data_IF_535522587973
#
_entry.id   IF_535522587973
#
_cell.length_a   1.000
_cell.length_b   1.000
_cell.length_c   1.000
_cell.angle_alpha   90.00
_cell.angle_beta   90.00
_cell.angle_gamma   90.00
#
_symmetry.space_group_name_H-M   'P 1'
#
loop_
_entity.id
_entity.type
_entity.pdbx_description
1 polymer ?
#
# COMPACT_ATOMS: atom_id res chain seq x y z
N UNK A 1 9.73 6.41 13.58
CA UNK A 1 9.28 5.58 13.93
C UNK A 1 8.30 4.44 13.56
N UNK A 2 7.02 5.54 13.47
CA UNK A 2 5.77 4.80 13.91
C UNK A 2 5.38 4.53 11.95
N UNK A 3 5.91 4.61 10.55
CA UNK A 3 6.20 4.18 9.75
C UNK A 3 7.27 2.45 9.32
N UNK A 4 8.56 3.05 10.44
CA UNK A 4 8.99 1.18 10.24
C UNK A 4 7.95 0.64 11.10
N UNK A 5 8.06 0.82 12.44
CA UNK A 5 7.17 -0.19 12.68
C UNK A 5 5.34 -0.19 12.10
N UNK A 6 4.89 0.05 11.42
CA UNK A 6 3.37 -0.72 10.77
C UNK A 6 4.10 -1.47 9.75
N UNK A 7 5.29 -1.29 8.82
CA UNK A 7 5.97 -1.76 8.02
C UNK A 7 6.17 -3.25 8.61
N UNK A 8 7.18 -3.36 9.62
CA UNK A 8 7.31 -4.29 10.10
C UNK A 8 6.35 -5.17 10.91
N UNK A 9 5.43 -4.62 11.15
CA UNK A 9 3.79 -5.44 11.16
C UNK A 9 3.32 -5.77 10.87
N UNK A 10 3.00 -4.75 9.48
CA UNK A 10 1.97 -5.46 8.21
C UNK A 10 2.92 -6.80 7.74
N UNK A 11 4.26 -6.64 7.94
CA UNK A 11 4.98 -7.91 6.65
C UNK A 11 4.28 -8.71 7.77
N UNK A 12 5.08 -9.16 9.42
CA UNK A 12 5.02 -9.98 10.06
C UNK A 12 3.80 -10.94 10.24
N UNK A 13 2.31 -9.66 9.98
CA UNK A 13 1.24 -10.02 9.68
C UNK A 13 0.92 -10.64 8.48
N UNK A 14 1.32 -10.44 7.35
CA UNK A 14 1.32 -11.83 6.11
C UNK A 14 2.33 -13.02 6.76
N UNK A 15 3.14 -12.84 7.20
CA UNK A 15 3.59 -14.14 8.10
C UNK A 15 4.74 -14.10 8.57
N UNK A 16 4.43 -14.98 10.16
CA UNK A 16 3.34 -15.98 10.76
C UNK A 16 2.00 -15.81 10.83
N UNK A 17 1.55 -14.60 10.91
CA UNK A 17 0.76 -14.16 11.79
C UNK A 17 -0.58 -14.32 11.40
N UNK A 18 -1.07 -14.20 9.86
CA UNK A 18 -2.23 -14.64 9.27
C UNK A 18 -2.25 -15.91 9.19
N UNK A 19 -1.61 -16.58 8.81
CA UNK A 19 -1.23 -17.79 8.00
C UNK A 19 -0.56 -19.01 8.53
N UNK A 20 -0.32 -18.97 9.87
CA UNK A 20 -0.24 -19.61 11.21
C UNK A 20 -1.10 -19.87 12.56
N UNK A 21 -1.90 -20.99 12.40
CA UNK A 21 -2.82 -21.35 13.67
C UNK A 21 -2.50 -21.13 14.92
N UNK A 22 -0.42 -21.71 15.06
CA UNK A 22 -0.08 -21.68 16.51
C UNK A 22 0.54 -19.80 16.81
N UNK A 23 0.27 -18.84 15.84
CA UNK A 23 0.73 -17.55 16.61
C UNK A 23 -0.12 -17.04 17.17
N UNK A 24 -1.55 -16.76 17.12
CA UNK A 24 -2.61 -16.44 17.70
C UNK A 24 -3.82 -17.79 18.26
N UNK A 25 -3.48 -18.25 19.07
CA UNK A 25 -4.59 -19.63 18.86
C UNK A 25 -5.52 -19.48 18.98
N UNK A 26 -5.92 -18.03 19.88
CA UNK A 26 -7.48 -17.93 20.23
C UNK A 26 -8.38 -17.15 18.99
N UNK A 27 -7.30 -16.54 17.90
CA UNK A 27 -8.59 -16.33 16.98
C UNK A 27 -9.03 -17.67 16.17
N UNK A 28 -8.27 -18.88 16.28
CA UNK A 28 -8.54 -20.13 15.97
C UNK A 28 -9.88 -20.67 16.89
N UNK A 29 -9.58 -20.33 18.02
CA UNK A 29 -10.43 -20.67 19.27
C UNK A 29 -12.42 -19.84 18.52
N UNK A 30 -12.23 -18.80 18.26
CA UNK A 30 -12.97 -17.85 17.78
C UNK A 30 -13.74 -18.36 16.67
N UNK A 31 -12.93 -19.43 15.43
CA UNK A 31 -13.57 -19.37 14.28
C UNK A 31 -12.58 -18.96 13.07
N UNK A 32 -12.04 -18.00 13.62
CA UNK A 32 -11.39 -17.05 12.20
C UNK A 32 -10.43 -18.01 11.94
N UNK A 33 -10.33 -18.67 10.27
CA UNK A 33 -9.81 -19.36 9.31
C UNK A 33 -8.60 -18.77 9.24
N UNK A 34 -6.73 -19.23 8.99
CA UNK A 34 -5.68 -18.83 8.44
C UNK A 34 -6.10 -18.34 7.21
N UNK A 35 -5.68 -17.09 7.07
CA UNK A 35 -5.64 -16.75 5.40
C UNK A 35 -4.31 -16.32 5.06
N UNK A 36 -4.17 -16.61 3.49
CA UNK A 36 -2.57 -17.21 3.05
C UNK A 36 -2.63 -15.74 2.31
N UNK A 37 -1.86 -14.74 2.52
CA UNK A 37 -2.06 -13.86 1.35
C UNK A 37 -1.08 -14.31 0.06
N UNK A 38 -1.19 -13.50 -1.07
CA UNK A 38 -0.61 -13.81 -2.45
C UNK A 38 0.05 -12.71 -2.70
N UNK A 39 -0.04 -11.72 -2.11
CA UNK A 39 0.31 -10.88 -2.80
C UNK A 39 0.95 -9.59 -2.02
N UNK A 40 2.14 -8.63 -1.95
CA UNK A 40 2.51 -7.77 -1.27
C UNK A 40 3.17 -6.59 -1.95
N UNK A 41 2.74 -5.38 -1.82
CA UNK A 41 3.39 -4.42 -2.82
C UNK A 41 3.63 -3.28 -1.68
N UNK A 42 4.78 -3.24 -2.33
CA UNK A 42 5.66 -2.19 -1.65
C UNK A 42 6.15 -0.90 -2.13
N UNK A 43 5.74 0.02 -1.24
CA UNK A 43 5.44 1.35 -1.61
C UNK A 43 7.04 2.18 -1.82
N UNK A 44 7.06 3.17 -2.51
CA UNK A 44 9.00 3.99 -2.46
C UNK A 44 9.75 2.94 -2.46
N UNK A 45 9.89 1.57 -3.23
CA UNK A 45 11.00 1.40 -3.26
C UNK A 45 11.89 1.39 -5.01
N UNK A 46 13.00 1.30 -4.82
CA UNK A 46 13.73 1.75 -5.58
C UNK A 46 13.90 1.25 -6.93
N UNK A 47 13.66 -0.17 -7.06
CA UNK A 47 13.40 -1.05 -8.29
C UNK A 47 11.76 -1.44 -8.40
N UNK A 48 10.74 -0.53 -8.73
CA UNK A 48 9.15 -1.16 -8.91
C UNK A 48 9.41 -1.89 -10.30
N UNK A 49 8.76 -3.12 -10.32
CA UNK A 49 8.10 -3.88 -10.84
C UNK A 49 7.04 -4.00 -11.25
N UNK A 50 6.08 -3.36 -10.82
CA UNK A 50 4.42 -3.67 -11.12
C UNK A 50 3.93 -1.98 -11.19
N UNK A 51 2.85 -1.21 -11.96
CA UNK A 51 2.53 -0.32 -11.93
C UNK A 51 0.94 -0.39 -12.36
N UNK A 52 0.01 0.77 -11.63
CA UNK A 52 -0.93 0.99 -12.31
C UNK A 52 -1.29 2.16 -12.65
N UNK A 53 -2.11 2.76 -14.40
CA UNK A 53 -2.80 3.82 -14.61
C UNK A 53 -3.47 4.26 -13.58
N UNK A 54 -3.56 5.63 -13.00
CA UNK A 54 -4.32 5.90 -11.81
C UNK A 54 -5.08 7.57 -12.31
N UNK A 55 -5.20 7.48 -13.78
CA UNK A 55 -5.55 8.43 -14.24
C UNK A 55 -7.07 8.85 -14.06
N UNK A 56 -7.76 8.09 -13.82
CA UNK A 56 -9.35 8.07 -13.92
C UNK A 56 -9.58 8.06 -12.37
N UNK A 57 -8.79 7.40 -11.40
CA UNK A 57 -9.15 7.90 -10.30
C UNK A 57 -7.97 8.88 -9.11
N UNK A 58 -7.50 9.45 -9.74
CA UNK A 58 -6.77 10.35 -9.22
C UNK A 58 -7.45 11.55 -8.57
N UNK A 59 -8.52 12.38 -8.95
CA UNK A 59 -9.43 12.65 -7.90
C UNK A 59 -9.63 12.12 -7.13
N UNK A 60 -10.53 11.08 -6.75
CA UNK A 60 -10.57 10.41 -5.68
C UNK A 60 -9.63 10.25 -4.68
N UNK A 61 -8.45 9.53 -5.62
CA UNK A 61 -6.98 10.11 -4.34
C UNK A 61 -7.17 11.30 -3.31
N UNK A 62 -7.17 12.10 -4.49
CA UNK A 62 -6.57 13.44 -3.55
C UNK A 62 -7.89 14.18 -2.38
N UNK A 63 -9.14 13.42 -3.02
CA UNK A 63 -10.03 13.80 -1.61
C UNK A 63 -9.99 13.00 -0.18
N UNK A 64 -9.38 11.76 -1.07
CA UNK A 64 -9.16 10.69 0.61
C UNK A 64 -8.12 11.28 0.39
N UNK A 65 -6.93 11.91 0.25
CA UNK A 65 -5.55 12.58 1.12
C UNK A 65 -6.13 13.95 2.03
N UNK A 66 -6.92 14.74 1.24
CA UNK A 66 -7.59 15.88 1.95
C UNK A 66 -8.64 15.19 3.22
N UNK A 67 -9.18 14.02 3.10
CA UNK A 67 -9.98 13.71 4.26
C UNK A 67 -8.95 14.01 5.87
N UNK A 68 -7.73 14.44 5.41
CA UNK A 68 -6.80 14.01 6.77
C UNK A 68 -6.40 15.47 7.05
N UNK A 69 -7.81 16.18 7.52
CA UNK A 69 -7.57 17.44 7.67
C UNK A 69 -6.58 18.27 8.50
N UNK A 70 -5.89 17.66 9.88
CA UNK A 70 -5.58 17.74 10.65
C UNK A 70 -4.11 18.31 10.65
N UNK A 71 -3.61 16.99 9.28
CA UNK A 71 -1.62 16.50 9.16
C UNK A 71 -1.67 17.13 7.36
N UNK A 72 -2.73 16.95 6.64
CA UNK A 72 -2.43 17.12 5.25
C UNK A 72 -3.10 18.75 4.29
N UNK A 73 -2.97 19.46 3.73
CA UNK A 73 -3.49 20.75 2.88
C UNK A 73 -3.55 20.41 1.60
N UNK A 74 -3.86 21.47 0.97
CA UNK A 74 -4.11 21.11 -0.46
C UNK A 74 -2.91 21.50 -1.18
N UNK A 75 -1.66 22.08 -0.16
CA UNK A 75 -0.02 21.57 -0.90
C UNK A 75 0.44 20.14 -0.75
N UNK A 76 -0.16 19.49 0.21
CA UNK A 76 0.36 17.95 0.14
C UNK A 76 -0.39 17.28 -0.97
N UNK A 77 -1.68 17.83 -1.06
CA UNK A 77 -2.09 16.69 -2.53
C UNK A 77 -1.79 17.80 -3.61
N UNK A 78 -1.58 18.69 -3.79
CA UNK A 78 -0.78 19.74 -5.29
C UNK A 78 0.63 18.89 -5.31
N UNK A 79 1.28 18.42 -4.37
CA UNK A 79 2.64 17.39 -4.33
C UNK A 79 2.57 16.25 -4.71
N UNK A 80 1.54 15.51 -4.58
CA UNK A 80 1.04 14.16 -4.31
C UNK A 80 0.81 13.50 -5.67
N UNK A 81 0.00 14.85 -6.38
CA UNK A 81 -0.67 15.09 -7.84
C UNK A 81 0.48 14.87 -8.48
N UNK A 82 1.47 16.19 -8.49
CA UNK A 82 2.45 16.10 -9.50
C UNK A 82 4.02 15.07 -9.69
N UNK A 83 3.94 13.99 -8.59
CA UNK A 83 4.46 13.00 -8.23
C UNK A 83 3.66 11.95 -8.94
N UNK A 84 2.75 11.65 -9.10
CA UNK A 84 1.79 11.03 -9.75
C UNK A 84 1.79 10.71 -11.39
N UNK A 85 2.13 12.43 -11.59
CA UNK A 85 2.10 12.84 -12.74
C UNK A 85 4.04 12.21 -13.65
N UNK A 86 4.95 12.45 -12.53
CA UNK A 86 6.43 12.20 -12.98
C UNK A 86 5.74 10.80 -13.35
N UNK A 87 5.79 9.75 -12.17
CA UNK A 87 5.65 8.43 -12.62
C UNK A 87 4.89 7.87 -13.40
N UNK A 88 3.85 8.45 -14.03
CA UNK A 88 3.11 8.80 -15.12
C UNK A 88 3.69 8.56 -16.50
N UNK A 89 4.86 9.55 -16.15
CA UNK A 89 5.65 9.64 -17.66
C UNK A 89 6.55 8.37 -18.13
N UNK A 90 7.44 8.23 -16.77
CA UNK A 90 7.60 6.56 -17.27
C UNK A 90 7.08 5.53 -17.73
N UNK A 91 5.48 5.54 -17.78
CA UNK A 91 4.64 4.23 -18.07
C UNK A 91 4.13 4.95 -19.01
N UNK A 92 4.05 6.26 -19.75
CA UNK A 92 3.16 6.80 -20.85
C UNK A 92 1.76 7.07 -21.21
N UNK A 93 1.58 7.21 -19.65
CA UNK A 93 -0.04 7.39 -18.56
C UNK A 93 -0.32 9.13 -18.64
N UNK A 94 -0.76 9.67 -17.82
CA UNK A 94 -1.16 11.13 -17.33
C UNK A 94 -0.75 10.84 -15.58
N UNK A 95 -1.05 10.07 -14.94
CA UNK A 95 -1.17 9.76 -13.90
C UNK A 95 -1.18 8.13 -12.97
N UNK A 96 0.45 7.82 -12.59
CA UNK A 96 0.62 6.41 -12.58
C UNK A 96 0.85 6.05 -10.67
N UNK A 97 1.02 4.99 -10.22
CA UNK A 97 1.54 4.26 -9.02
C UNK A 97 2.28 3.26 -9.36
N UNK A 98 3.05 2.92 -8.76
CA UNK A 98 4.19 1.96 -8.87
C UNK A 98 4.61 1.40 -7.85
N UNK A 99 4.97 0.30 -7.76
CA UNK A 99 5.75 -0.93 -6.21
C UNK A 99 6.57 -1.68 -6.69
N UNK A 100 7.05 -2.12 -6.04
CA UNK A 100 7.81 -3.29 -5.82
C UNK A 100 6.41 -4.68 -5.27
N UNK A 101 6.39 -5.62 -6.40
CA UNK A 101 5.62 -6.26 -6.10
C UNK A 101 6.46 -8.05 -5.87
N UNK A 102 5.82 -8.53 -4.82
CA UNK A 102 6.30 -9.68 -4.70
C UNK A 102 5.04 -10.64 -4.32
N UNK A 103 4.99 -11.87 -5.17
CA UNK A 103 4.18 -13.11 -5.09
C UNK A 103 4.49 -14.30 -4.12
N UNK A 104 3.53 -14.28 -3.08
CA UNK A 104 3.86 -15.32 -1.90
C UNK A 104 3.42 -16.20 -2.45
N UNK A 105 3.70 -17.74 -2.65
CA UNK A 105 3.25 -18.87 -3.02
C UNK A 105 3.37 -19.87 -1.55
#
# INVERSE_FOLDING_TARGET
PDHFAAGEAALSAVYPSARDHLTFPELDQEGLEPHKVREVLIIGHDDPNIWFDITDSIDTAEKGLLAHKSQLGQEAADRTRERKSEIGKLYGVKYAEHFKGFVIR
#
